data_IF_207627241181
#
_entry.id   IF_207627241181
#
_cell.length_a   1.000
_cell.length_b   1.000
_cell.length_c   1.000
_cell.angle_alpha   90.00
_cell.angle_beta   90.00
_cell.angle_gamma   90.00
#
_symmetry.space_group_name_H-M   'P 1'
#
loop_
_entity.id
_entity.type
_entity.pdbx_description
1 polymer ?
#
# COMPACT_ATOMS: atom_id res chain seq x y z
N UNK A 1 -33.87 -5.03 -38.28
CA UNK A 1 -32.55 -4.74 -37.69
C UNK A 1 -32.24 -3.18 -36.81
N UNK A 2 -31.95 -3.64 -35.56
CA UNK A 2 -31.49 -3.12 -34.52
C UNK A 2 -29.95 -3.60 -34.23
N UNK A 3 -29.04 -2.71 -34.55
CA UNK A 3 -27.64 -3.51 -34.01
C UNK A 3 -27.36 -3.22 -32.06
N UNK A 4 -27.48 -4.15 -31.67
CA UNK A 4 -26.71 -3.55 -30.05
C UNK A 4 -25.26 -3.36 -30.48
N UNK A 5 -25.18 -2.47 -30.12
CA UNK A 5 -23.32 -1.93 -30.40
C UNK A 5 -22.99 -1.72 -28.85
N UNK A 6 -22.31 -3.00 -28.61
CA UNK A 6 -21.67 -3.27 -26.99
C UNK A 6 -20.21 -2.74 -27.46
N UNK A 7 -20.22 -2.10 -25.82
CA UNK A 7 -19.61 -1.15 -25.46
C UNK A 7 -17.62 -2.00 -25.14
N UNK A 8 -16.97 -1.70 -26.66
CA UNK A 8 -15.78 -2.02 -26.52
C UNK A 8 -14.44 -1.23 -25.52
N UNK A 9 -15.04 -0.01 -25.11
CA UNK A 9 -14.09 0.84 -24.22
C UNK A 9 -14.28 0.42 -22.64
N UNK A 10 -14.68 -0.38 -22.32
CA UNK A 10 -14.52 -0.93 -21.32
C UNK A 10 -13.87 -2.33 -20.40
N UNK A 11 -13.46 -2.61 -21.72
CA UNK A 11 -12.68 -3.83 -21.96
C UNK A 11 -10.79 -3.53 -21.66
N UNK A 12 -10.71 -2.16 -22.12
CA UNK A 12 -9.62 -1.50 -22.46
C UNK A 12 -9.30 -0.59 -20.76
N UNK A 13 -10.07 -0.16 -20.39
CA UNK A 13 -10.18 0.81 -19.09
C UNK A 13 -10.05 0.27 -18.19
N UNK A 14 -9.51 -1.33 -17.83
CA UNK A 14 -9.81 -2.70 -16.78
C UNK A 14 -8.59 -2.87 -17.02
N UNK A 15 -7.92 -3.27 -18.20
CA UNK A 15 -6.80 -3.26 -17.93
C UNK A 15 -5.31 -2.64 -17.85
N UNK A 16 -5.52 -1.74 -18.47
CA UNK A 16 -4.81 -0.38 -17.42
C UNK A 16 -4.66 -0.20 -16.44
N UNK A 17 -5.97 0.08 -15.58
CA UNK A 17 -5.96 -0.38 -14.22
C UNK A 17 -5.21 -1.34 -13.70
N UNK A 18 -5.61 -2.43 -13.79
CA UNK A 18 -5.19 -3.88 -13.34
C UNK A 18 -3.24 -3.75 -13.33
N UNK A 19 -2.97 -3.35 -14.51
CA UNK A 19 -1.23 -3.00 -14.35
C UNK A 19 -1.20 -2.14 -14.05
N UNK A 20 -1.57 -0.33 -13.95
CA UNK A 20 -1.36 0.62 -12.54
C UNK A 20 -0.87 -0.15 -11.50
N UNK A 21 -2.20 -0.67 -10.66
CA UNK A 21 -2.16 -1.70 -9.58
C UNK A 21 -0.69 -2.32 -9.31
N UNK A 22 -0.60 -3.69 -10.27
CA UNK A 22 0.82 -4.09 -10.28
C UNK A 22 1.67 -3.21 -10.29
N UNK A 23 2.24 -2.37 -11.38
CA UNK A 23 3.20 -1.65 -11.06
C UNK A 23 3.33 -0.78 -9.76
N UNK A 24 1.90 -0.25 -8.86
CA UNK A 24 2.00 -0.03 -7.44
C UNK A 24 2.77 -0.30 -6.64
N UNK A 25 2.26 -1.56 -6.80
CA UNK A 25 2.43 -2.96 -5.94
C UNK A 25 4.52 -3.45 -5.86
N UNK A 26 4.59 -3.71 -7.60
CA UNK A 26 5.92 -3.86 -7.71
C UNK A 26 6.88 -2.64 -7.03
N UNK A 27 6.14 -1.19 -7.09
CA UNK A 27 7.04 -0.35 -6.62
C UNK A 27 7.07 -0.16 -4.83
N UNK A 28 6.38 -0.35 -4.30
CA UNK A 28 6.53 -0.66 -3.37
C UNK A 28 7.10 -1.69 -2.53
N UNK A 29 7.15 -2.94 -3.00
CA UNK A 29 8.02 -4.33 -2.94
C UNK A 29 9.31 -3.85 -3.22
N UNK A 30 9.20 -3.47 -4.55
CA UNK A 30 11.49 -3.19 -4.79
C UNK A 30 11.86 -1.82 -4.04
N UNK A 31 11.49 -1.06 -3.22
CA UNK A 31 11.67 -0.07 -2.55
C UNK A 31 11.84 -0.33 -1.33
N UNK A 32 11.23 -1.44 -0.73
CA UNK A 32 11.40 -1.62 1.07
C UNK A 32 12.53 -2.94 0.71
N UNK A 33 12.74 -4.02 -0.10
CA UNK A 33 13.71 -4.69 -0.12
C UNK A 33 14.89 -3.88 -1.12
N UNK A 34 14.95 -3.13 -1.71
CA UNK A 34 16.43 -2.12 -1.98
C UNK A 34 16.55 -1.55 -0.69
N UNK A 35 15.80 -0.81 0.02
CA UNK A 35 16.18 -0.45 1.27
C UNK A 35 16.75 -1.01 2.72
N UNK A 36 16.24 -2.26 2.09
CA UNK A 36 16.29 -3.38 3.24
C UNK A 36 17.85 -4.29 2.93
N UNK A 37 18.26 -3.98 1.77
CA UNK A 37 19.05 -4.96 1.10
C UNK A 37 19.05 -6.63 1.33
N UNK A 38 17.96 -7.02 1.03
CA UNK A 38 17.55 -8.48 0.85
C UNK A 38 16.75 -8.90 0.05
N UNK A 39 16.66 -9.94 -0.85
CA UNK A 39 15.66 -10.92 -1.12
C UNK A 39 13.93 -10.93 -0.68
N UNK A 40 13.55 -11.19 -1.18
CA UNK A 40 12.37 -11.10 -0.87
C UNK A 40 11.69 -12.75 -0.27
N UNK A 41 12.44 -13.67 -0.61
CA UNK A 41 12.60 -14.91 -0.25
C UNK A 41 13.39 -14.90 1.36
N UNK A 42 14.51 -13.93 1.15
CA UNK A 42 14.84 -13.83 2.68
C UNK A 42 14.17 -13.30 3.75
N UNK A 43 13.51 -12.18 3.52
CA UNK A 43 12.75 -11.35 4.13
C UNK A 43 11.92 -12.25 4.80
N UNK A 44 10.83 -13.15 3.93
CA UNK A 44 10.08 -13.82 4.47
C UNK A 44 10.35 -14.67 5.00
N UNK A 45 11.52 -15.10 5.20
CA UNK A 45 11.72 -16.60 6.17
C UNK A 45 12.58 -16.09 7.36
N UNK A 46 13.46 -15.00 7.29
CA UNK A 46 13.76 -13.98 8.45
C UNK A 46 13.00 -13.66 9.15
N UNK A 47 11.70 -13.14 8.86
CA UNK A 47 11.09 -12.27 9.92
C UNK A 47 9.41 -12.92 9.60
N UNK A 48 8.62 -12.63 10.76
CA UNK A 48 6.92 -13.21 10.47
C UNK A 48 6.65 -11.98 10.01
N UNK A 49 4.95 -12.01 9.62
CA UNK A 49 4.58 -11.41 8.80
C UNK A 49 3.94 -9.77 9.19
N UNK A 50 4.01 -9.57 10.66
CA UNK A 50 4.23 -8.65 11.87
C UNK A 50 5.28 -7.68 11.43
N UNK A 51 6.45 -8.46 11.70
CA UNK A 51 7.94 -8.06 11.42
C UNK A 51 7.52 -7.18 10.12
N UNK A 52 7.42 -7.86 8.80
CA UNK A 52 7.34 -7.79 7.57
C UNK A 52 6.47 -6.27 7.23
N UNK A 53 5.44 -6.29 8.06
CA UNK A 53 4.27 -4.86 7.72
C UNK A 53 4.95 -4.04 8.31
N UNK A 54 5.74 -3.88 9.69
CA UNK A 54 6.44 -2.85 10.30
C UNK A 54 7.82 -2.22 9.61
N UNK A 55 8.35 -3.11 9.45
CA UNK A 55 9.46 -2.80 8.38
C UNK A 55 8.92 -1.82 6.68
N UNK A 56 8.64 -2.26 6.64
CA UNK A 56 7.60 -2.00 5.74
C UNK A 56 7.15 -0.87 5.42
N UNK A 57 6.39 -0.50 6.36
CA UNK A 57 6.17 1.12 6.94
C UNK A 57 6.87 2.10 7.21
N UNK A 58 8.04 1.47 7.66
CA UNK A 58 9.72 2.10 7.73
C UNK A 58 10.25 3.03 6.71
N UNK A 59 9.94 2.04 5.62
CA UNK A 59 10.85 2.90 4.52
C UNK A 59 9.50 3.79 3.73
N UNK A 60 8.37 2.54 3.65
CA UNK A 60 7.71 3.67 2.47
C UNK A 60 5.99 3.83 3.20
N UNK A 61 5.50 5.07 3.19
CA UNK A 61 4.40 5.37 3.10
C UNK A 61 2.70 4.86 2.58
N UNK A 62 2.53 4.23 2.61
CA UNK A 62 1.69 3.50 2.10
C UNK A 62 -0.10 2.75 2.97
N UNK A 63 -0.90 2.53 1.71
CA UNK A 63 -2.44 2.32 2.91
C UNK A 63 -2.16 0.45 3.08
N UNK A 64 -2.64 0.25 3.82
CA UNK A 64 -2.22 -1.33 4.79
C UNK A 64 -2.85 -2.42 3.78
N UNK A 65 -3.50 -2.29 2.40
CA UNK A 65 -3.87 -3.25 1.69
C UNK A 65 -2.63 -2.98 0.55
N UNK A 66 -2.20 -2.01 0.13
CA UNK A 66 -1.15 -2.16 -0.53
C UNK A 66 0.12 -2.91 0.01
N UNK A 67 0.46 -2.80 1.22
CA UNK A 67 1.32 -3.53 1.85
C UNK A 67 1.19 -5.09 1.76
N UNK A 68 -0.23 -4.95 2.58
CA UNK A 68 -0.46 -6.66 2.63
C UNK A 68 -0.32 -7.11 1.16
N UNK A 69 -1.28 -6.57 -0.28
CA UNK A 69 -1.00 -7.41 -1.45
C UNK A 69 0.62 -7.04 -2.09
N UNK A 70 1.57 -6.49 -1.69
CA UNK A 70 2.94 -6.19 -1.86
C UNK A 70 3.60 -7.31 -1.01
N UNK A 71 3.01 -7.87 -0.33
CA UNK A 71 4.03 -9.05 0.66
C UNK A 71 3.71 -10.28 0.96
N UNK A 72 2.07 -10.33 0.02
CA UNK A 72 1.35 -11.39 0.45
C UNK A 72 0.90 -11.90 2.28
N UNK A 73 0.78 -10.61 2.66
CA UNK A 73 0.27 -10.80 4.00
C UNK A 73 -1.26 -11.20 4.47
N UNK A 74 -1.30 -11.91 5.03
CA UNK A 74 -2.93 -12.31 6.09
C UNK A 74 -4.00 -10.51 6.25
N UNK A 75 -4.69 -10.31 5.91
CA UNK A 75 -5.09 -9.03 5.66
C UNK A 75 -6.13 -8.32 6.96
N UNK A 76 -6.17 -9.81 7.85
CA UNK A 76 -7.34 -9.94 9.38
C UNK A 76 -6.09 -9.72 10.05
N UNK A 77 -4.91 -10.42 10.24
CA UNK A 77 -3.90 -10.21 11.14
C UNK A 77 -3.11 -8.85 10.94
N UNK A 78 -3.15 -8.14 9.59
CA UNK A 78 -2.43 -7.09 10.19
C UNK A 78 -3.41 -5.65 10.47
N UNK A 79 -4.52 -5.86 10.40
CA UNK A 79 -5.62 -5.22 10.81
C UNK A 79 -5.43 -5.57 12.54
N UNK A 80 -5.35 -6.28 12.93
CA UNK A 80 -5.22 -6.31 14.56
C UNK A 80 -3.72 -5.99 14.85
N UNK A 81 -2.99 -6.29 14.33
CA UNK A 81 -1.36 -5.42 14.75
C UNK A 81 -0.99 -4.23 14.62
N UNK A 82 -1.75 -3.69 13.09
CA UNK A 82 -1.90 -2.12 12.86
C UNK A 82 -2.62 -1.32 14.34
N UNK A 83 -3.53 -2.09 15.07
CA UNK A 83 -4.58 -1.27 16.03
C UNK A 83 -3.37 -1.22 17.22
N UNK A 84 -3.30 -2.78 17.45
CA UNK A 84 -1.68 -2.68 18.63
C UNK A 84 -0.60 -1.43 18.54
N UNK A 85 -0.06 -1.43 17.06
CA UNK A 85 1.07 -0.21 16.74
C UNK A 85 0.27 1.15 16.94
N UNK A 86 -0.58 1.19 16.88
CA UNK A 86 -1.01 2.64 16.98
C UNK A 86 -1.28 2.73 18.65
N UNK A 87 -1.71 1.92 19.07
CA UNK A 87 -1.60 2.40 20.32
C UNK A 87 -0.39 2.40 21.07
N UNK A 88 0.61 1.36 20.95
CA UNK A 88 2.33 1.76 21.04
C UNK A 88 2.70 3.37 20.94
N UNK A 89 2.42 3.64 19.79
CA UNK A 89 2.54 5.23 19.26
C UNK A 89 3.53 4.88 18.13
N UNK A 90 3.71 3.41 17.82
CA UNK A 90 5.07 3.21 16.93
C UNK A 90 4.01 3.48 15.74
N UNK A 91 2.98 3.05 15.43
CA UNK A 91 2.37 3.99 13.59
C UNK A 91 1.50 4.88 14.11
N UNK A 92 1.78 5.94 12.73
CA UNK A 92 0.67 6.86 12.93
C UNK A 92 0.23 7.16 11.43
N UNK A 93 -1.29 7.40 11.24
CA UNK A 93 -2.20 7.80 10.23
C UNK A 93 -2.13 8.72 10.00
N UNK A 94 -2.34 8.95 8.16
CA UNK A 94 -2.75 10.70 8.01
C UNK A 94 -4.01 10.78 8.98
N UNK A 95 -4.50 12.08 9.22
CA UNK A 95 -5.62 12.63 9.57
C UNK A 95 -6.75 12.49 8.54
N UNK A 96 -6.44 13.28 7.33
CA UNK A 96 -7.34 12.90 6.60
C UNK A 96 -6.77 11.78 5.39
N UNK A 97 -8.33 11.53 5.14
CA UNK A 97 -8.20 10.18 3.91
C UNK A 97 -7.98 10.45 2.59
N UNK A 98 -7.05 9.73 2.07
CA UNK A 98 -6.09 9.87 0.29
C UNK A 98 -7.08 9.28 0.03
N UNK A 99 -7.29 9.61 -2.08
CA UNK A 99 -7.07 8.26 -2.64
C UNK A 99 -5.78 7.39 -2.79
N UNK A 100 -6.34 6.25 -2.49
CA UNK A 100 -5.33 4.96 -2.06
C UNK A 100 -5.06 4.74 -3.82
N UNK A 101 -3.49 4.77 -4.22
CA UNK A 101 -3.28 4.50 -5.42
C UNK A 101 -3.67 3.12 -6.20
N UNK A 102 -3.87 2.20 -4.78
CA UNK A 102 -3.98 0.37 -5.25
C UNK A 102 -5.25 0.42 -5.37
N UNK A 103 -6.21 0.65 -4.27
CA UNK A 103 -7.90 0.41 -4.25
C UNK A 103 -8.40 1.81 -5.49
N UNK A 104 -8.14 2.94 -5.22
CA UNK A 104 -9.13 4.03 -5.97
C UNK A 104 -9.71 4.38 -4.42
N UNK A 105 -10.17 4.11 -3.66
CA UNK A 105 -10.63 3.93 -2.43
C UNK A 105 -10.32 5.84 -1.43
N UNK A 106 -10.76 5.97 -0.84
CA UNK A 106 -10.37 6.58 0.06
C UNK A 106 -10.08 5.74 1.12
N UNK A 107 -8.51 6.26 1.71
CA UNK A 107 -8.09 5.19 2.88
C UNK A 107 -6.71 6.56 3.75
N UNK A 108 -6.31 5.84 4.76
CA UNK A 108 -5.38 6.81 5.34
C UNK A 108 -4.36 5.55 5.12
N UNK A 109 -3.22 6.70 5.03
CA UNK A 109 -1.75 5.95 4.75
C UNK A 109 -1.28 6.05 6.33
N UNK A 110 -0.41 5.19 6.43
CA UNK A 110 0.34 4.47 7.41
C UNK A 110 1.65 4.75 7.05
N UNK A 111 2.37 5.30 8.10
CA UNK A 111 4.02 5.51 8.75
C UNK A 111 4.44 5.13 10.00
N UNK A 112 5.24 4.59 9.71
CA UNK A 112 6.34 4.99 11.34
C UNK A 112 7.16 6.30 11.57
N UNK A 113 7.54 7.04 10.66
CA UNK A 113 7.79 8.26 10.58
C UNK A 113 6.96 9.18 10.80
N UNK A 114 7.24 9.88 11.52
CA UNK A 114 6.05 11.33 11.45
C UNK A 114 6.68 12.46 10.62
N UNK A 115 7.83 12.35 10.40
CA UNK A 115 8.44 13.36 9.53
C UNK A 115 7.97 13.59 7.78
N UNK A 116 7.87 12.13 7.77
CA UNK A 116 7.06 11.53 6.17
C UNK A 116 5.89 11.78 6.28
N UNK A 117 5.01 12.16 6.96
CA UNK A 117 3.64 12.73 7.32
C UNK A 117 3.68 14.36 6.56
N UNK A 118 4.57 15.28 7.09
CA UNK A 118 4.58 16.48 6.46
C UNK A 118 4.97 16.67 5.15
N UNK A 119 5.60 15.71 4.67
CA UNK A 119 5.73 15.64 2.98
C UNK A 119 4.60 15.56 2.05
N UNK A 120 3.23 14.28 2.84
CA UNK A 120 2.03 13.85 2.52
C UNK A 120 1.26 15.17 2.64
N UNK A 121 1.40 16.12 3.58
CA UNK A 121 0.22 17.04 3.91
C UNK A 121 0.40 18.55 3.26
N UNK A 122 2.39 18.67 2.88
CA UNK A 122 1.97 19.90 1.76
C UNK A 122 1.70 19.60 0.46
N UNK A 123 1.47 18.79 -0.03
CA UNK A 123 0.99 17.99 -1.54
C UNK A 123 0.03 18.12 -1.62
N UNK A 124 -0.86 18.12 -0.63
CA UNK A 124 -2.93 18.78 -0.55
C UNK A 124 -3.34 19.72 -0.20
N UNK A 125 -2.09 21.08 -0.40
CA UNK A 125 -2.77 22.25 -0.16
C UNK A 125 -2.40 22.66 -2.27
N UNK A 126 -3.62 22.35 -2.76
CA UNK A 126 -4.06 23.11 -4.11
C UNK A 126 -5.23 23.31 -4.63
#
# INVERSE_FOLDING_TARGET
MSRRKHNAKSFLNNSTKAQDKKIYIDFVRKTVLTKLNVSYSELKRTHSQDRIFFLALQHVTATKKAICTAFDLEVERQCRNKRDFEKSGQLVQTLKRHKCKFTGEPAHYLTTDKSKFNEILCNFKR
#
